data_IF_934426476837
#
_entry.id   IF_934426476837
#
_cell.length_a   1.000
_cell.length_b   1.000
_cell.length_c   1.000
_cell.angle_alpha   90.00
_cell.angle_beta   90.00
_cell.angle_gamma   90.00
#
_symmetry.space_group_name_H-M   'P 1'
#
loop_
_entity.id
_entity.type
_entity.pdbx_description
1 polymer ?
#
# COMPACT_ATOMS: atom_id res chain seq x y z
N UNK A 1 -1.82 13.02 -2.18
CA UNK A 1 -1.22 11.97 -1.54
C UNK A 1 -1.32 12.35 -0.14
N UNK A 2 -1.44 12.01 1.05
CA UNK A 2 -1.44 11.98 2.25
C UNK A 2 -0.23 11.62 2.54
N UNK A 3 0.73 12.56 3.22
CA UNK A 3 2.13 13.02 3.72
C UNK A 3 2.34 11.89 5.38
N UNK A 4 2.81 11.09 5.54
CA UNK A 4 2.72 10.53 6.84
C UNK A 4 2.03 9.16 6.52
N UNK A 5 1.64 8.70 5.68
CA UNK A 5 0.48 7.51 5.54
C UNK A 5 1.10 5.91 5.44
N UNK A 6 0.90 5.57 6.55
CA UNK A 6 0.78 3.83 6.96
C UNK A 6 2.26 4.10 7.76
N UNK A 7 2.35 2.71 7.86
CA UNK A 7 3.63 2.34 8.91
C UNK A 7 4.69 2.69 7.79
N UNK A 8 6.17 2.96 8.04
CA UNK A 8 7.61 2.78 7.22
C UNK A 8 7.95 1.31 7.08
N UNK A 9 7.58 1.11 5.98
CA UNK A 9 8.36 0.20 5.36
C UNK A 9 9.54 -0.75 5.32
N UNK A 10 10.22 0.47 5.47
CA UNK A 10 11.86 -0.16 5.96
C UNK A 10 12.06 -0.59 7.14
N UNK A 11 11.40 -0.28 8.08
CA UNK A 11 10.99 -0.89 9.35
C UNK A 11 10.28 -2.36 9.57
N UNK A 12 9.69 -3.00 8.27
CA UNK A 12 8.95 -4.32 8.48
C UNK A 12 9.53 -5.24 8.76
N UNK A 13 9.16 -6.19 10.00
CA UNK A 13 10.22 -7.51 9.80
C UNK A 13 9.56 -8.33 8.85
N UNK A 14 11.03 -9.04 8.55
CA UNK A 14 10.68 -10.30 7.69
C UNK A 14 9.04 -11.00 8.05
N UNK A 15 8.96 -11.58 6.71
CA UNK A 15 7.32 -12.03 6.75
C UNK A 15 6.15 -10.82 7.21
N UNK A 16 6.50 -9.73 7.49
CA UNK A 16 5.17 -8.73 6.80
C UNK A 16 4.43 -8.98 5.79
N UNK A 17 3.18 -9.06 5.40
CA UNK A 17 2.40 -8.99 4.68
C UNK A 17 1.66 -7.85 4.00
N UNK A 18 2.11 -7.34 3.31
CA UNK A 18 1.56 -6.33 2.60
C UNK A 18 0.12 -6.61 1.20
N UNK A 19 -0.83 -5.71 1.33
CA UNK A 19 -2.10 -5.51 0.38
C UNK A 19 -2.29 -4.31 -0.36
N UNK A 20 -2.68 -3.89 -1.77
CA UNK A 20 -2.59 -3.12 -2.44
C UNK A 20 -4.44 -3.33 -2.21
N UNK A 21 -5.60 -2.49 -2.28
CA UNK A 21 -6.86 -2.54 -2.79
C UNK A 21 -7.03 -0.50 -3.33
N UNK A 22 -7.91 -0.94 -4.25
CA UNK A 22 -8.88 0.24 -5.07
C UNK A 22 -10.16 -0.35 -4.77
N UNK A 23 -10.76 0.56 -3.68
CA UNK A 23 -11.92 -0.02 -3.32
C UNK A 23 -12.85 0.76 -4.38
N UNK A 24 -14.47 0.35 -4.28
CA UNK A 24 -15.51 0.59 -5.24
C UNK A 24 -15.73 2.31 -5.13
N UNK A 25 -15.40 2.68 -4.23
CA UNK A 25 -15.29 4.68 -4.15
C UNK A 25 -13.97 5.12 -4.96
N UNK A 26 -12.89 4.10 -5.74
CA UNK A 26 -11.73 5.05 -6.22
C UNK A 26 -10.98 5.41 -5.31
N UNK A 27 -10.86 4.73 -4.14
CA UNK A 27 -9.98 4.96 -3.13
C UNK A 27 -8.96 4.05 -2.79
N UNK A 28 -7.21 4.47 -2.79
CA UNK A 28 -6.39 2.84 -2.91
C UNK A 28 -5.91 3.58 -1.10
N UNK A 29 -5.98 2.47 -0.98
CA UNK A 29 -5.95 1.91 0.48
C UNK A 29 -4.73 0.80 0.36
N UNK A 30 -3.38 0.58 1.39
CA UNK A 30 -2.63 -0.26 1.81
C UNK A 30 -2.69 -0.96 2.88
N UNK A 31 -2.71 -2.30 2.89
CA UNK A 31 -3.07 -3.14 3.79
C UNK A 31 -1.64 -3.65 4.59
N UNK A 32 -1.56 -3.89 6.08
CA UNK A 32 -0.23 -4.30 6.68
C UNK A 32 -1.09 -5.84 7.48
N UNK A 33 -0.64 -6.46 7.28
CA UNK A 33 -0.77 -7.72 7.80
C UNK A 33 -2.76 -7.85 8.16
N UNK A 34 -3.22 -7.53 6.86
CA UNK A 34 -4.28 -8.02 6.67
C UNK A 34 -5.38 -6.34 7.53
N UNK A 35 -4.38 -5.62 7.83
CA UNK A 35 -4.87 -4.12 8.30
C UNK A 35 -4.97 -3.14 7.53
N UNK A 36 -6.07 -2.46 7.31
CA UNK A 36 -6.10 -1.14 6.51
C UNK A 36 -5.73 -0.48 7.31
N UNK A 37 -5.02 0.26 6.55
CA UNK A 37 -4.40 1.57 6.73
C UNK A 37 -4.62 2.94 6.17
N UNK A 38 -5.76 2.93 5.67
CA UNK A 38 -6.63 3.87 5.28
C UNK A 38 -6.77 4.36 4.11
N UNK A 39 -7.54 5.70 3.70
CA UNK A 39 -6.83 6.24 2.41
C UNK A 39 -5.73 6.81 1.99
N UNK A 40 -5.19 6.22 1.29
CA UNK A 40 -3.62 6.99 0.54
C UNK A 40 -3.56 7.92 -0.21
N UNK A 41 -5.19 7.53 -1.07
CA UNK A 41 -5.46 8.73 -2.25
C UNK A 41 -6.50 8.17 -2.91
N UNK A 42 -7.04 9.45 -3.72
CA UNK A 42 -8.47 9.20 -3.73
C UNK A 42 -8.73 9.48 -5.37
N UNK A 43 -9.84 9.26 -6.36
CA UNK A 43 -9.99 9.60 -7.57
C UNK A 43 -9.22 8.57 -8.27
N UNK A 44 -8.82 7.57 -8.34
CA UNK A 44 -7.66 6.28 -8.85
C UNK A 44 -8.62 5.66 -10.08
N UNK A 45 -8.26 6.12 -11.59
CA UNK A 45 -8.72 5.74 -12.66
C UNK A 45 -8.91 4.24 -13.01
N UNK A 46 -9.96 4.32 -13.80
CA UNK A 46 -9.83 2.69 -14.19
C UNK A 46 -9.77 2.40 -15.50
N UNK A 47 -8.92 1.47 -16.02
CA UNK A 47 -8.03 0.81 -15.57
C UNK A 47 -7.22 1.28 -14.84
N UNK A 48 -6.53 0.63 -13.09
CA UNK A 48 -5.59 0.61 -13.15
C UNK A 48 -4.91 -0.47 -12.90
N UNK A 49 -3.38 -0.55 -12.63
CA UNK A 49 -2.13 -1.49 -12.32
C UNK A 49 -1.48 -1.11 -11.16
N UNK A 50 -1.48 -2.48 -9.93
CA UNK A 50 -0.49 -2.34 -8.93
C UNK A 50 0.32 -2.17 -9.59
N UNK A 51 1.64 -1.13 -9.03
CA UNK A 51 2.86 -1.00 -9.36
C UNK A 51 3.59 -0.89 -7.97
N UNK A 52 4.71 -2.30 -7.81
CA UNK A 52 5.19 -2.38 -6.27
C UNK A 52 6.46 -2.31 -7.05
N UNK A 53 7.57 -1.12 -5.91
CA UNK A 53 8.99 -0.96 -6.42
C UNK A 53 9.57 -1.91 -5.16
N UNK A 54 10.55 -2.87 -5.14
CA UNK A 54 10.73 -4.13 -4.35
C UNK A 54 12.20 -2.92 -4.46
N UNK A 55 12.59 -1.77 -3.65
CA UNK A 55 13.98 -1.60 -3.11
C UNK A 55 14.34 -1.65 -1.80
N UNK A 56 15.54 -2.11 -1.45
CA UNK A 56 16.21 -2.19 -0.18
C UNK A 56 16.00 -3.60 0.94
N UNK A 57 15.16 -3.52 1.88
CA UNK A 57 15.29 -4.29 2.85
C UNK A 57 14.08 -6.12 2.51
N UNK A 58 13.72 -5.36 1.24
CA UNK A 58 13.03 -6.68 0.75
C UNK A 58 13.82 -7.48 -0.03
N UNK A 59 14.28 -8.36 -0.34
CA UNK A 59 15.03 -8.68 -1.55
C UNK A 59 14.53 -10.20 -2.15
N UNK A 60 15.05 -10.29 -3.36
CA UNK A 60 13.64 -11.52 -3.77
C UNK A 60 14.46 -13.15 -3.49
#
# INVERSE_FOLDING_TARGET
>A
ICENYGPNLDTCPEGTVLGLLVDSSGCLHLFVNGMDQGVAAQDIPSPCYPLIDLYGQCEQ
#
